data_IF_639986272432
#
_entry.id   IF_639986272432
#
_cell.length_a   1.000
_cell.length_b   1.000
_cell.length_c   1.000
_cell.angle_alpha   90.00
_cell.angle_beta   90.00
_cell.angle_gamma   90.00
#
_symmetry.space_group_name_H-M   'P 1'
#
loop_
_entity.id
_entity.type
_entity.pdbx_description
1 polymer ?
#
# COMPACT_ATOMS: atom_id res chain seq x y z
N UNK A 1 -31.67 -9.85 -35.40
CA UNK A 1 -30.89 -10.37 -34.07
C UNK A 1 -29.83 -9.83 -34.05
N UNK A 2 -30.00 -8.59 -33.11
CA UNK A 2 -28.66 -8.31 -32.34
C UNK A 2 -28.83 -8.88 -30.96
N UNK A 3 -27.76 -8.89 -30.19
CA UNK A 3 -27.57 -9.14 -28.61
C UNK A 3 -27.23 -10.55 -28.26
N UNK A 4 -25.92 -10.95 -29.55
CA UNK A 4 -24.76 -11.44 -28.53
C UNK A 4 -24.29 -11.02 -27.53
N UNK A 5 -24.49 -10.94 -26.29
CA UNK A 5 -23.52 -9.94 -25.35
C UNK A 5 -22.09 -11.24 -25.73
N UNK A 6 -21.08 -10.09 -25.99
CA UNK A 6 -19.59 -10.48 -25.71
C UNK A 6 -19.20 -11.24 -24.57
N UNK A 7 -19.52 -12.52 -24.20
CA UNK A 7 -18.58 -12.88 -23.04
C UNK A 7 -17.47 -13.13 -22.76
N UNK A 8 -17.12 -11.98 -21.61
CA UNK A 8 -15.52 -12.14 -21.50
C UNK A 8 -14.89 -12.91 -20.92
N UNK A 9 -14.98 -13.80 -21.67
CA UNK A 9 -14.04 -15.58 -21.03
C UNK A 9 -12.84 -15.38 -20.63
N UNK A 10 -11.91 -14.21 -20.95
CA UNK A 10 -10.84 -14.36 -20.17
C UNK A 10 -11.11 -13.51 -18.16
N UNK A 11 -12.17 -12.56 -18.21
CA UNK A 11 -12.09 -12.60 -17.00
C UNK A 11 -13.47 -13.97 -16.05
N UNK A 12 -14.20 -14.57 -17.00
CA UNK A 12 -14.07 -15.60 -16.31
C UNK A 12 -13.42 -16.39 -15.69
N UNK A 13 -12.40 -17.09 -16.64
CA UNK A 13 -11.19 -17.88 -16.54
C UNK A 13 -10.19 -17.39 -15.49
N UNK A 14 -10.28 -15.90 -15.55
CA UNK A 14 -9.09 -15.09 -14.38
C UNK A 14 -9.96 -15.09 -13.17
N UNK A 15 -11.44 -15.04 -13.40
CA UNK A 15 -12.28 -15.44 -12.09
C UNK A 15 -12.44 -16.76 -10.66
N UNK A 16 -12.21 -17.76 -12.19
CA UNK A 16 -11.71 -18.90 -11.95
C UNK A 16 -10.95 -19.66 -11.65
N UNK A 17 -9.72 -19.41 -11.49
CA UNK A 17 -8.58 -19.61 -11.50
C UNK A 17 -7.71 -19.20 -10.09
N UNK A 18 -8.79 -17.60 -9.84
CA UNK A 18 -8.99 -16.62 -8.66
C UNK A 18 -8.96 -17.57 -7.40
N UNK A 19 -10.37 -17.77 -7.54
CA UNK A 19 -10.94 -18.99 -6.43
C UNK A 19 -10.28 -20.02 -6.40
N UNK A 20 -10.03 -21.05 -7.43
CA UNK A 20 -9.16 -22.43 -7.33
C UNK A 20 -7.90 -21.92 -6.69
N UNK A 21 -7.02 -20.78 -6.73
CA UNK A 21 -5.84 -20.47 -5.55
C UNK A 21 -6.08 -19.58 -4.55
N UNK A 22 -7.16 -19.06 -4.10
CA UNK A 22 -7.98 -19.10 -2.98
C UNK A 22 -8.23 -20.28 -2.21
N UNK A 23 -9.09 -21.03 -2.25
CA UNK A 23 -8.87 -22.33 -1.90
C UNK A 23 -7.77 -23.51 -1.69
N UNK A 24 -7.27 -23.36 -2.54
CA UNK A 24 -5.85 -24.50 -2.75
C UNK A 24 -4.39 -23.82 -2.55
N UNK A 25 -4.05 -22.69 -1.92
CA UNK A 25 -3.44 -21.78 -1.30
C UNK A 25 -3.51 -21.46 -0.36
N UNK A 26 -4.97 -21.28 0.32
CA UNK A 26 -5.19 -20.54 1.42
C UNK A 26 -4.67 -18.97 1.37
N UNK A 27 -4.60 -18.53 0.41
CA UNK A 27 -3.64 -16.97 0.48
C UNK A 27 -5.30 -16.09 0.26
N UNK A 28 -4.94 -14.89 1.19
CA UNK A 28 -5.38 -14.16 1.82
C UNK A 28 -5.91 -13.34 0.77
N UNK A 29 -7.05 -12.18 0.30
CA UNK A 29 -7.75 -11.78 -0.44
C UNK A 29 -6.64 -10.69 -1.58
N UNK A 30 -5.84 -10.12 -0.36
CA UNK A 30 -4.88 -9.20 -0.43
C UNK A 30 -3.74 -9.75 -0.86
N UNK A 31 -3.25 -10.75 -0.64
CA UNK A 31 -2.30 -11.48 -1.86
C UNK A 31 -2.67 -11.75 -3.01
N UNK A 32 -3.48 -12.15 -3.36
CA UNK A 32 -4.25 -12.84 -4.34
C UNK A 32 -4.72 -11.48 -5.18
N UNK A 33 -4.60 -10.56 -5.06
CA UNK A 33 -4.72 -9.01 -5.70
C UNK A 33 -3.17 -8.60 -5.86
N UNK A 34 -2.43 -8.63 -5.04
CA UNK A 34 -0.97 -8.19 -5.43
C UNK A 34 -0.41 -9.16 -6.79
N UNK A 35 -0.75 -10.29 -6.46
CA UNK A 35 -0.34 -11.75 -7.50
C UNK A 35 -1.10 -11.20 -8.50
N UNK A 36 -2.52 -11.02 -9.27
CA UNK A 36 -2.70 -10.38 -9.97
C UNK A 36 -2.62 -9.41 -10.58
N UNK A 37 -2.09 -8.06 -9.78
CA UNK A 37 -1.45 -6.52 -10.18
C UNK A 37 -0.04 -7.34 -10.91
N UNK A 38 0.38 -8.25 -10.38
CA UNK A 38 2.17 -8.70 -10.83
C UNK A 38 2.08 -10.02 -11.59
N UNK A 39 0.63 -9.71 -12.15
CA UNK A 39 0.58 -11.46 -13.71
C UNK A 39 1.82 -10.93 -14.64
N UNK A 40 1.64 -11.83 -15.44
CA UNK A 40 2.11 -12.16 -16.52
C UNK A 40 2.06 -11.44 -17.89
N UNK A 41 0.62 -10.39 -17.63
CA UNK A 41 -0.36 -9.72 -18.67
C UNK A 41 0.57 -8.52 -19.17
N UNK A 42 0.06 -8.67 -20.35
CA UNK A 42 0.53 -7.68 -21.06
C UNK A 42 0.50 -6.03 -20.84
N UNK A 43 -0.87 -5.41 -19.87
CA UNK A 43 -1.10 -4.87 -19.36
C UNK A 43 -0.10 -4.58 -17.96
N UNK A 44 -0.16 -3.34 -17.71
CA UNK A 44 0.19 -2.90 -16.18
C UNK A 44 -0.79 -3.14 -15.29
N UNK A 45 -0.53 -3.36 -13.85
CA UNK A 45 -1.36 -2.80 -13.11
C UNK A 45 -2.11 -1.52 -13.14
N UNK A 46 -3.72 -1.46 -12.48
CA UNK A 46 -4.10 -0.34 -12.80
C UNK A 46 -4.40 0.51 -11.65
N UNK A 47 -3.74 1.72 -11.71
CA UNK A 47 -3.75 2.73 -10.78
C UNK A 47 -4.79 2.65 -9.45
N UNK A 48 -5.90 2.65 -9.61
CA UNK A 48 -6.70 2.33 -8.94
C UNK A 48 -6.24 0.89 -7.49
N UNK A 49 -6.36 -0.27 -8.43
CA UNK A 49 -5.65 -1.09 -7.55
C UNK A 49 -4.32 -1.14 -6.83
N UNK A 50 -2.91 -0.15 -7.34
CA UNK A 50 -2.55 0.00 -6.44
C UNK A 50 -2.11 1.23 -5.63
N UNK A 51 -3.19 2.14 -5.65
CA UNK A 51 -4.00 3.09 -4.23
C UNK A 51 -4.69 1.79 -3.29
N UNK A 52 -5.06 1.19 -3.50
CA UNK A 52 -5.87 0.34 -2.87
C UNK A 52 -5.00 -0.49 -2.35
N UNK A 53 -3.67 -1.02 -2.66
CA UNK A 53 -3.13 -2.14 -2.29
C UNK A 53 -1.99 -0.57 -0.96
N UNK A 54 -1.62 -0.01 -1.62
CA UNK A 54 -0.84 1.16 -1.14
C UNK A 54 -1.60 1.75 0.42
N UNK A 55 -2.56 1.78 0.53
CA UNK A 55 -4.05 2.13 1.48
C UNK A 55 -3.83 0.58 2.68
N UNK A 56 -3.74 -0.10 2.09
CA UNK A 56 -4.27 -1.75 2.45
C UNK A 56 -2.13 -1.73 3.45
N UNK A 57 -1.53 -1.35 2.67
CA UNK A 57 -0.05 -1.76 3.01
C UNK A 57 0.03 -1.19 4.54
N UNK A 58 -0.74 -0.16 5.11
CA UNK A 58 -0.81 0.86 6.33
C UNK A 58 -1.28 -0.21 7.29
N UNK A 59 -1.21 -1.24 7.00
CA UNK A 59 -1.85 -2.35 8.10
C UNK A 59 -0.65 -3.12 8.41
N UNK A 60 0.28 -3.79 9.54
CA UNK A 60 1.57 -4.89 9.57
C UNK A 60 1.47 -6.22 9.17
N UNK A 61 -0.30 -6.58 9.16
CA UNK A 61 -0.25 -8.01 9.12
C UNK A 61 -0.14 -7.77 7.42
N UNK A 62 -0.78 -7.39 6.86
CA UNK A 62 -1.22 -7.09 5.81
C UNK A 62 0.32 -6.63 4.56
N UNK A 63 0.81 -5.62 5.05
CA UNK A 63 2.29 -5.33 4.62
C UNK A 63 3.06 -6.46 4.62
N UNK A 64 3.09 -7.10 5.45
CA UNK A 64 3.69 -8.80 5.40
C UNK A 64 3.58 -9.67 4.36
N UNK A 65 2.14 -9.59 3.92
CA UNK A 65 1.76 -10.39 2.79
C UNK A 65 2.30 -9.70 1.45
N UNK A 66 1.73 -8.39 1.47
CA UNK A 66 2.08 -7.58 0.11
C UNK A 66 3.64 -7.51 -0.17
N UNK A 67 4.17 -7.52 0.79
CA UNK A 67 6.32 -7.29 0.77
C UNK A 67 6.30 -8.96 0.33
N UNK A 68 5.97 -10.13 0.83
CA UNK A 68 6.09 -11.01 1.14
C UNK A 68 5.80 -11.53 -0.92
N UNK A 69 4.80 -11.14 -1.67
CA UNK A 69 4.43 -11.50 -2.78
C UNK A 69 5.40 -10.61 -3.53
N UNK A 70 5.75 -9.17 -3.27
CA UNK A 70 6.64 -8.55 -4.34
C UNK A 70 8.18 -9.18 -4.46
N UNK A 71 8.46 -9.92 -2.67
CA UNK A 71 9.77 -10.31 -2.30
C UNK A 71 9.91 -11.58 -3.42
N UNK A 72 9.40 -12.23 -3.61
CA UNK A 72 9.03 -13.67 -4.52
C UNK A 72 9.09 -12.88 -5.69
N UNK A 73 8.74 -12.05 -6.35
CA UNK A 73 8.33 -11.80 -7.40
C UNK A 73 9.46 -11.51 -8.35
N UNK A 74 10.57 -10.35 -7.39
CA UNK A 74 11.69 -9.87 -7.80
C UNK A 74 12.45 -11.02 -7.88
N UNK A 75 12.74 -12.37 -7.14
CA UNK A 75 13.65 -13.15 -7.16
C UNK A 75 13.23 -13.88 -8.64
N UNK A 76 12.59 -13.64 -9.45
CA UNK A 76 12.01 -14.31 -10.99
C UNK A 76 13.17 -14.08 -11.64
N UNK A 77 13.70 -14.74 -12.66
CA UNK A 77 14.47 -14.37 -13.48
C UNK A 77 14.04 -15.17 -14.95
N UNK A 78 15.03 -14.15 -16.60
CA UNK A 78 14.39 -14.77 -17.65
C UNK A 78 13.04 -14.95 -18.46
N UNK A 79 12.31 -15.63 -18.55
CA UNK A 79 10.91 -15.35 -19.37
C UNK A 79 9.81 -14.22 -18.39
N UNK A 80 9.84 -14.84 -17.03
CA UNK A 80 8.87 -14.02 -16.05
C UNK A 80 9.35 -12.66 -15.70
N UNK A 81 10.65 -12.04 -16.78
CA UNK A 81 11.00 -10.29 -16.79
C UNK A 81 9.73 -9.61 -16.37
N UNK A 82 8.41 -10.29 -16.80
CA UNK A 82 7.35 -8.95 -16.35
C UNK A 82 6.69 -8.56 -15.45
N UNK A 83 6.71 -10.15 -14.30
CA UNK A 83 6.36 -10.13 -13.19
C UNK A 83 7.60 -9.60 -12.47
N UNK A 84 8.24 -9.67 -12.51
CA UNK A 84 9.85 -8.39 -12.09
C UNK A 84 9.45 -7.55 -12.42
N UNK A 85 9.26 -6.63 -14.02
CA UNK A 85 8.93 -5.48 -14.17
C UNK A 85 7.95 -4.69 -13.11
N UNK A 86 6.71 -5.32 -13.10
CA UNK A 86 5.62 -5.17 -12.18
C UNK A 86 5.58 -5.30 -11.34
N UNK A 87 6.27 -6.06 -10.56
CA UNK A 87 6.76 -6.00 -9.17
C UNK A 87 6.98 -4.68 -8.48
N UNK A 88 8.34 -3.86 -9.69
CA UNK A 88 9.38 -2.99 -9.51
C UNK A 88 8.46 -1.70 -9.33
N UNK A 89 7.56 -2.07 -10.39
CA UNK A 89 6.12 -0.69 -10.76
C UNK A 89 5.59 -0.25 -9.14
N UNK A 90 4.81 -1.79 -8.65
CA UNK A 90 4.38 -1.56 -7.41
C UNK A 90 5.03 -1.10 -6.00
N UNK A 91 6.49 -1.65 -6.21
CA UNK A 91 7.80 -1.27 -4.88
C UNK A 91 7.97 0.56 -5.21
N UNK A 92 8.02 0.82 -6.21
CA UNK A 92 8.09 2.49 -6.71
C UNK A 92 7.21 2.79 -6.16
N UNK A 93 5.63 2.35 -6.45
CA UNK A 93 4.33 2.99 -5.81
C UNK A 93 4.18 3.28 -4.48
N UNK A 94 4.68 2.31 -3.93
CA UNK A 94 4.35 1.75 -2.42
C UNK A 94 5.74 3.10 -1.95
N UNK A 95 6.70 3.11 -1.89
CA UNK A 95 7.89 3.82 -2.10
C UNK A 95 7.17 5.08 -1.79
N UNK A 96 6.12 5.28 -2.78
CA UNK A 96 6.02 7.21 -2.90
C UNK A 96 4.88 7.32 -2.42
N UNK A 97 3.68 6.19 -1.56
CA UNK A 97 2.55 6.54 -1.45
C UNK A 97 1.97 5.44 0.12
N UNK A 98 3.25 4.74 0.18
CA UNK A 98 3.05 4.03 1.66
C UNK A 98 4.00 4.17 2.12
N UNK A 99 3.61 3.40 3.84
CA UNK A 99 4.36 3.50 5.08
C UNK A 99 6.32 3.96 4.96
N UNK A 100 6.35 4.47 5.54
CA UNK A 100 7.69 4.92 5.41
C UNK A 100 8.71 4.00 5.51
N UNK A 101 8.20 2.68 7.01
CA UNK A 101 8.87 1.23 6.80
C UNK A 101 9.12 0.74 5.11
N UNK A 102 8.59 1.02 4.04
CA UNK A 102 8.92 0.05 2.53
C UNK A 102 10.22 0.99 2.55
N UNK A 103 10.58 2.33 2.59
CA UNK A 103 12.00 2.78 2.68
C UNK A 103 13.06 1.79 2.99
N UNK A 104 12.98 1.27 4.42
CA UNK A 104 13.55 0.92 5.30
C UNK A 104 13.81 -0.64 4.77
N UNK A 105 12.79 -1.07 4.40
CA UNK A 105 12.84 -3.26 3.75
C UNK A 105 13.40 -2.71 2.87
N UNK A 106 13.40 -1.89 1.65
CA UNK A 106 14.15 -1.68 0.33
C UNK A 106 15.49 -1.41 0.46
N UNK A 107 15.93 -0.48 1.29
CA UNK A 107 17.43 -0.40 1.73
C UNK A 107 17.61 -1.60 2.47
N UNK A 108 17.39 -2.39 3.74
CA UNK A 108 18.02 -3.92 3.87
C UNK A 108 17.31 -4.74 2.85
N UNK A 109 17.23 -4.53 1.87
CA UNK A 109 17.31 -5.59 0.77
C UNK A 109 17.85 -4.90 -0.64
N UNK A 110 18.96 -4.13 -0.44
CA UNK A 110 19.48 -3.44 -1.59
C UNK A 110 20.08 -4.72 -2.48
N UNK A 111 20.83 -5.59 -1.89
CA UNK A 111 21.58 -6.43 -2.91
C UNK A 111 20.44 -7.11 -4.00
N UNK A 112 18.89 -7.02 -3.49
CA UNK A 112 18.10 -7.64 -4.53
C UNK A 112 17.95 -6.42 -6.29
N UNK A 113 18.33 -5.09 -5.32
CA UNK A 113 17.96 -3.82 -6.52
C UNK A 113 19.21 -4.07 -6.99
N UNK A 114 20.41 -4.11 -6.28
CA UNK A 114 21.45 -4.58 -7.32
C UNK A 114 21.29 -5.14 -8.20
N UNK A 115 20.91 -6.65 -7.98
CA UNK A 115 20.96 -7.87 -8.88
C UNK A 115 19.96 -7.01 -9.90
N UNK A 116 18.76 -6.67 -9.98
CA UNK A 116 18.11 -6.21 -10.70
C UNK A 116 18.38 -5.36 -11.94
N UNK A 117 19.89 -4.33 -11.24
CA UNK A 117 19.83 -3.45 -12.25
C UNK A 117 21.11 -4.27 -13.40
N UNK A 118 21.09 -5.24 -13.08
CA UNK A 118 22.58 -6.69 -14.21
C UNK A 118 21.39 -6.97 -14.80
N UNK A 119 20.11 -7.22 -15.03
CA UNK A 119 18.68 -8.37 -15.20
C UNK A 119 19.06 -8.17 -16.67
N UNK A 120 19.34 -9.73 -16.99
CA UNK A 120 19.14 -10.00 -18.65
C UNK A 120 18.45 -10.77 -19.15
N UNK A 121 17.22 -10.27 -20.25
CA UNK A 121 16.67 -11.17 -21.00
C UNK A 121 16.88 -10.67 -22.18
N UNK A 122 17.09 -11.75 -22.87
CA UNK A 122 16.83 -11.47 -24.37
C UNK A 122 15.67 -12.91 -24.98
N UNK A 123 14.42 -12.19 -25.68
CA UNK A 123 13.90 -12.93 -26.62
C UNK A 123 14.45 -13.68 -27.68
N UNK A 124 14.18 -14.83 -27.73
CA UNK A 124 13.95 -15.99 -29.02
C UNK A 124 14.85 -14.14 -30.42
N UNK A 125 13.83 -13.85 -30.34
CA UNK A 125 13.89 -12.59 -31.61
C UNK A 125 14.98 -11.45 -31.37
N UNK A 126 15.80 -11.96 -30.94
CA UNK A 126 17.06 -11.02 -30.03
C UNK A 126 16.93 -9.77 -29.26
N UNK A 127 15.43 -9.33 -28.93
CA UNK A 127 14.65 -8.12 -28.41
C UNK A 127 15.57 -8.14 -26.62
N UNK A 128 16.20 -7.16 -26.26
CA UNK A 128 16.56 -7.25 -24.61
C UNK A 128 15.28 -6.35 -24.10
N UNK A 129 14.16 -7.61 -23.38
CA UNK A 129 13.58 -7.36 -22.46
C UNK A 129 14.24 -6.57 -21.13
N UNK A 130 14.97 -7.71 -21.02
CA UNK A 130 15.82 -7.09 -19.46
C UNK A 130 16.05 -5.47 -19.51
N UNK A 131 16.67 -4.60 -20.30
CA UNK A 131 16.53 -2.79 -20.35
C UNK A 131 15.78 -2.46 -19.53
N UNK A 132 14.44 -2.72 -19.65
CA UNK A 132 13.15 -2.34 -18.81
C UNK A 132 13.55 -2.49 -17.82
N UNK A 133 14.03 -3.53 -16.95
CA UNK A 133 13.90 -4.00 -15.90
C UNK A 133 15.05 -2.89 -15.13
N UNK A 134 16.20 -3.09 -15.46
CA UNK A 134 17.38 -2.47 -15.27
C UNK A 134 16.97 -0.78 -15.23
N UNK A 135 16.73 -0.42 -16.17
CA UNK A 135 16.67 1.10 -16.29
C UNK A 135 15.24 1.59 -15.17
N UNK A 136 14.07 0.97 -14.49
CA UNK A 136 13.21 0.65 -13.25
C UNK A 136 14.10 0.94 -11.99
N UNK A 137 14.81 -0.63 -12.04
CA UNK A 137 15.41 -0.63 -11.07
C UNK A 137 16.66 0.27 -10.02
N UNK A 138 17.48 0.98 -11.70
CA UNK A 138 18.03 1.75 -11.05
C UNK A 138 17.29 3.21 -10.93
N UNK A 139 16.56 3.62 -11.41
CA UNK A 139 15.13 4.64 -10.30
C UNK A 139 14.78 4.59 -9.17
N UNK A 140 14.83 2.94 -8.83
CA UNK A 140 13.91 2.97 -7.54
C UNK A 140 15.35 2.96 -6.45
N UNK A 141 16.73 2.52 -6.92
CA UNK A 141 17.97 3.11 -6.38
C UNK A 141 18.31 4.25 -6.05
N UNK A 142 18.04 5.31 -7.25
CA UNK A 142 17.96 6.86 -6.81
C UNK A 142 17.14 7.23 -6.44
N UNK A 143 16.05 6.89 -6.29
CA UNK A 143 14.70 7.02 -4.97
C UNK A 143 15.32 7.07 -3.90
N UNK A 144 15.53 5.64 -3.33
CA UNK A 144 16.29 5.20 -2.27
C UNK A 144 16.90 6.36 -1.35
N UNK A 145 18.28 6.38 -2.20
CA UNK A 145 18.95 7.61 -1.84
C UNK A 145 18.41 9.03 -1.50
N UNK A 146 17.52 9.47 -2.24
CA UNK A 146 16.87 10.58 -2.06
C UNK A 146 15.44 10.45 -0.73
N UNK A 147 15.22 9.67 -0.56
CA UNK A 147 13.84 9.51 0.21
C UNK A 147 13.98 8.95 1.67
N UNK A 148 15.80 8.72 1.98
CA UNK A 148 16.08 8.39 2.81
C UNK A 148 15.88 9.15 4.00
N UNK A 149 15.99 10.89 3.45
CA UNK A 149 16.40 12.11 4.24
C UNK A 149 15.25 12.19 4.78
N UNK A 150 14.09 12.38 4.07
CA UNK A 150 12.74 12.70 3.97
C UNK A 150 11.98 12.22 4.77
N UNK A 151 11.99 10.94 4.70
CA UNK A 151 10.98 10.06 5.27
C UNK A 151 11.82 9.93 6.65
N UNK A 152 12.89 10.21 7.23
CA UNK A 152 13.49 9.88 8.29
C UNK A 152 12.71 11.56 9.49
N UNK A 153 12.72 12.53 8.09
CA UNK A 153 12.11 13.89 8.78
C UNK A 153 10.56 13.99 9.01
N UNK A 154 9.75 13.13 7.95
CA UNK A 154 8.99 13.49 8.06
C UNK A 154 7.78 12.42 8.87
N UNK A 155 8.83 10.53 9.61
CA UNK A 155 8.70 10.16 10.49
C UNK A 155 8.50 10.64 11.53
N UNK A 156 9.58 11.71 12.14
CA UNK A 156 9.77 12.16 13.45
C UNK A 156 8.27 13.59 13.83
N UNK A 157 7.99 13.66 12.29
CA UNK A 157 6.47 14.64 12.57
C UNK A 157 5.55 14.15 12.56
N UNK A 158 5.29 12.59 11.59
CA UNK A 158 4.36 11.84 12.25
C UNK A 158 3.68 11.25 13.18
N UNK A 159 4.96 10.91 13.82
CA UNK A 159 4.90 10.22 15.01
C UNK A 159 3.66 10.85 15.95
N UNK A 160 3.51 12.20 16.07
CA UNK A 160 2.77 13.22 16.61
C UNK A 160 1.66 13.08 16.18
N UNK A 161 1.14 12.80 15.58
CA UNK A 161 -0.62 12.61 14.49
C UNK A 161 -0.73 11.22 14.69
N UNK A 162 -0.21 10.04 14.68
CA UNK A 162 -0.79 8.57 14.73
C UNK A 162 -1.21 8.30 16.65
N UNK A 163 -0.71 8.93 17.44
CA UNK A 163 -0.41 8.46 18.80
C UNK A 163 -1.67 9.42 19.33
N UNK A 164 -1.92 10.65 18.69
CA UNK A 164 -2.79 11.57 19.15
C UNK A 164 -4.89 10.79 18.48
N UNK A 165 -4.44 10.48 17.11
CA UNK A 165 -5.87 9.89 16.68
C UNK A 165 -6.29 8.81 17.44
N UNK A 166 -5.39 7.54 18.11
CA UNK A 166 -5.80 6.62 19.01
C UNK A 166 -6.32 6.79 20.39
N UNK A 167 -5.39 8.22 20.92
CA UNK A 167 -5.92 8.74 22.12
C UNK A 167 -7.55 9.25 22.08
N UNK A 168 -7.47 10.03 21.20
CA UNK A 168 -8.88 10.69 21.01
C UNK A 168 -10.14 9.85 20.55
N UNK A 169 -10.32 8.47 20.15
CA UNK A 169 -11.20 7.52 20.17
C UNK A 169 -11.07 6.86 21.99
N UNK A 170 -10.38 7.02 22.75
CA UNK A 170 -10.83 6.63 24.00
C UNK A 170 -11.98 7.30 25.30
N UNK A 171 -12.26 8.80 24.54
CA UNK A 171 -12.34 10.10 25.47
C UNK A 171 -13.83 10.58 25.23
N UNK A 172 -14.97 9.61 24.48
CA UNK A 172 -16.14 9.68 24.25
C UNK A 172 -17.29 9.17 24.78
N UNK A 173 -17.06 7.72 25.66
CA UNK A 173 -18.42 7.45 26.62
C UNK A 173 -18.01 7.47 27.60
N UNK A 174 -18.14 8.75 28.27
CA UNK A 174 -18.84 8.91 29.88
C UNK A 174 -19.74 9.85 30.40
N UNK A 175 -20.80 10.44 29.59
CA UNK A 175 -21.65 11.17 29.78
C UNK A 175 -22.96 10.60 29.34
N UNK A 176 -23.24 9.67 30.32
CA UNK A 176 -25.09 9.20 29.87
C UNK A 176 -25.08 9.47 31.39
N UNK A 177 -26.56 10.42 31.82
CA UNK A 177 -26.79 10.04 33.11
C UNK A 177 -26.47 11.22 34.46
N UNK A 178 -27.06 12.15 34.17
CA UNK A 178 -27.77 13.18 35.14
C UNK A 178 -28.95 13.92 34.37
N UNK A 179 -30.12 13.08 35.03
CA UNK A 179 -31.58 14.06 34.75
C UNK A 179 -31.46 15.47 35.00
N UNK A 180 -32.26 16.51 34.61
CA UNK A 180 -31.98 17.93 34.70
C UNK A 180 -33.16 18.11 35.95
N UNK A 181 -32.23 18.86 36.75
CA UNK A 181 -33.23 20.04 38.07
C UNK A 181 -33.57 20.59 37.70
N UNK A 182 -34.71 20.85 37.88
CA UNK A 182 -35.53 22.36 37.44
C UNK A 182 -35.16 23.18 38.42
N UNK A 183 -34.85 24.55 38.50
CA UNK A 183 -35.20 25.35 39.21
C UNK A 183 -35.34 26.61 38.26
N UNK A 184 -36.46 27.25 39.35
CA UNK A 184 -37.00 28.56 38.87
C UNK A 184 -35.83 29.46 39.45
N UNK A 185 -36.30 30.83 38.86
CA UNK A 185 -35.48 31.71 39.75
C UNK A 185 -35.22 33.26 38.53
N UNK A 186 -36.03 33.98 39.08
CA UNK A 186 -35.81 35.39 38.50
C UNK A 186 -34.76 36.71 38.39
N UNK A 187 -34.43 37.35 37.41
CA UNK A 187 -33.63 38.63 36.94
C UNK A 187 -32.13 38.06 36.45
N UNK A 188 -32.16 39.41 35.02
CA UNK A 188 -31.31 39.10 34.53
C UNK A 188 -29.89 39.33 35.10
N UNK A 189 -28.56 38.58 34.79
CA UNK A 189 -27.21 39.48 34.14
C UNK A 189 -26.34 37.84 33.50
N UNK A 190 -26.69 38.26 32.15
CA UNK A 190 -25.77 37.63 31.72
C UNK A 190 -24.30 37.75 31.67
N UNK A 191 -22.93 37.50 32.35
CA UNK A 191 -22.09 37.56 32.28
C UNK A 191 -21.20 36.24 32.00
N UNK A 192 -21.03 35.95 30.99
CA UNK A 192 -19.53 34.98 30.32
C UNK A 192 -18.90 35.51 31.13
N UNK A 193 -18.03 34.62 31.97
CA UNK A 193 -16.82 34.91 32.29
C UNK A 193 -16.26 33.34 31.73
N UNK A 194 -14.93 33.75 30.36
CA UNK A 194 -14.35 32.47 30.07
C UNK A 194 -12.65 32.53 31.38
N UNK A 195 -13.33 31.04 32.25
CA UNK A 195 -12.35 30.69 32.80
C UNK A 195 -11.32 30.12 31.83
N UNK A 196 -9.97 30.57 32.20
CA UNK A 196 -8.79 30.12 31.78
C UNK A 196 -8.46 28.95 32.69
N UNK A 197 -8.55 28.22 32.05
CA UNK A 197 -7.76 26.79 32.61
C UNK A 197 -6.14 26.78 33.00
N UNK A 198 -5.65 26.62 33.94
CA UNK A 198 -4.51 26.55 34.39
C UNK A 198 -3.71 25.27 34.75
N UNK A 199 -2.91 24.24 33.50
CA UNK A 199 -2.65 23.02 34.07
C UNK A 199 -1.74 22.91 35.33
N UNK A 200 -1.85 21.47 36.10
CA UNK A 200 -1.21 21.51 36.93
C UNK A 200 0.10 20.88 36.20
#
# INVERSE_FOLDING_TARGET
>A
MEKLQSVDWRGLYKTATNKVKKYTMNLSELELQVEDATSLEVWGPHGSVMTEIAESSFDPESYRQIMGVIARRLKEEGENWRMCYKALLLLEFLIKHGPTQVVRDVESSGGVLDRLTRFQFKDPNGKDHGQNVRHRAGEIVALEERALPQAILAAAAGEQEGQQRHHAVGQRQRCLGKEPLVMAGTNGERQCTLRVCRPA
#
